data_IF_938746636943
#
_entry.id   IF_938746636943
#
_cell.length_a   1.000
_cell.length_b   1.000
_cell.length_c   1.000
_cell.angle_alpha   90.00
_cell.angle_beta   90.00
_cell.angle_gamma   90.00
#
_symmetry.space_group_name_H-M   'P 1'
#
loop_
_entity.id
_entity.type
_entity.pdbx_description
1 polymer ?
#
# COMPACT_ATOMS: atom_id res chain seq x y z
N UNK A 1 32.45 6.47 -11.36
CA UNK A 1 33.15 6.37 -10.78
C UNK A 1 32.36 5.45 -9.68
N UNK A 2 33.24 4.86 -8.45
CA UNK A 2 32.68 4.67 -7.26
C UNK A 2 31.98 5.43 -6.59
N UNK A 3 32.33 7.26 -6.35
CA UNK A 3 31.77 8.29 -5.92
C UNK A 3 30.27 8.30 -6.44
N UNK A 4 30.41 8.24 -7.35
CA UNK A 4 28.56 8.41 -7.92
C UNK A 4 27.83 7.36 -8.03
N UNK A 5 28.38 5.71 -7.50
CA UNK A 5 27.15 5.51 -7.15
C UNK A 5 26.91 5.22 -5.83
N UNK A 6 28.17 5.59 -4.71
CA UNK A 6 28.06 5.23 -2.91
C UNK A 6 26.98 6.48 -3.46
N UNK A 7 26.65 7.84 -3.90
CA UNK A 7 25.65 9.15 -3.51
C UNK A 7 24.87 8.57 -4.23
N UNK A 8 24.48 7.96 -5.04
CA UNK A 8 23.07 7.34 -5.87
C UNK A 8 22.79 6.19 -4.64
N UNK A 9 23.08 5.42 -4.31
CA UNK A 9 23.16 4.11 -3.00
C UNK A 9 23.01 5.32 -1.72
N UNK A 10 23.11 6.07 -1.39
CA UNK A 10 23.18 6.98 -0.22
C UNK A 10 21.35 7.40 -0.64
N UNK A 11 21.23 8.09 -1.99
CA UNK A 11 19.99 8.78 -2.29
C UNK A 11 18.79 7.75 -2.61
N UNK A 12 19.14 6.67 -2.08
CA UNK A 12 18.02 5.24 -2.41
C UNK A 12 17.92 5.27 -4.00
N UNK A 13 18.64 5.75 -5.00
CA UNK A 13 18.83 5.28 -6.54
C UNK A 13 18.16 3.68 -6.97
N UNK A 14 18.97 3.57 -6.34
CA UNK A 14 19.31 1.80 -6.63
C UNK A 14 18.59 0.84 -5.76
N UNK A 15 17.76 1.53 -4.86
CA UNK A 15 16.81 0.41 -3.65
C UNK A 15 15.42 1.05 -4.03
N UNK A 16 14.71 -0.06 -3.54
CA UNK A 16 12.91 0.05 -3.02
C UNK A 16 12.84 0.29 -1.96
N UNK A 17 12.63 1.70 -1.36
CA UNK A 17 12.40 2.27 -0.28
C UNK A 17 11.05 2.17 0.01
N UNK A 18 10.72 1.21 1.44
CA UNK A 18 9.53 1.21 2.25
C UNK A 18 9.84 2.07 3.33
N UNK A 19 8.53 2.54 3.28
CA UNK A 19 8.10 3.57 4.40
C UNK A 19 6.70 3.59 4.94
N UNK A 20 6.54 4.47 6.15
CA UNK A 20 4.90 4.54 6.45
C UNK A 20 4.19 6.07 5.77
N UNK A 21 3.25 5.58 4.95
CA UNK A 21 2.14 6.43 4.57
C UNK A 21 2.27 8.01 4.89
N UNK A 22 2.67 8.25 6.06
CA UNK A 22 3.28 9.73 6.71
C UNK A 22 4.34 10.26 6.41
N UNK A 23 5.62 9.14 6.09
CA UNK A 23 6.72 9.58 5.49
C UNK A 23 6.99 9.71 4.43
N UNK A 24 5.87 9.56 3.62
CA UNK A 24 5.64 9.68 1.95
C UNK A 24 5.42 10.64 1.75
N UNK A 25 4.62 11.60 2.70
CA UNK A 25 4.37 13.01 2.32
C UNK A 25 5.77 14.04 1.65
N UNK A 26 4.68 14.32 0.22
CA UNK A 26 6.02 15.24 -0.43
C UNK A 26 7.23 14.61 -1.22
N UNK A 27 6.99 13.28 -1.11
CA UNK A 27 7.70 12.02 -2.11
C UNK A 27 6.84 12.03 -3.47
N UNK A 28 7.28 11.51 -4.25
CA UNK A 28 6.67 11.18 -5.62
C UNK A 28 7.40 9.70 -5.87
N UNK A 29 6.59 9.04 -6.80
CA UNK A 29 7.39 7.33 -7.33
C UNK A 29 6.58 7.28 -8.42
N UNK A 30 7.47 6.59 -9.64
CA UNK A 30 7.16 5.73 -10.42
C UNK A 30 5.77 4.94 -10.63
N UNK A 31 6.17 4.11 -9.70
CA UNK A 31 5.01 2.66 -8.96
C UNK A 31 5.35 2.82 -7.44
N UNK A 32 3.90 2.63 -6.91
CA UNK A 32 3.79 2.16 -5.84
C UNK A 32 3.04 1.12 -5.17
N UNK A 33 3.55 0.70 -4.40
CA UNK A 33 2.62 -0.77 -4.04
C UNK A 33 2.08 -0.58 -2.26
N UNK A 34 1.13 -0.21 -2.28
CA UNK A 34 0.55 -0.13 -0.46
C UNK A 34 0.27 -1.57 -0.13
N UNK A 35 0.77 -2.44 0.67
CA UNK A 35 0.57 -3.07 1.30
C UNK A 35 -0.08 -3.32 2.80
N UNK A 36 -1.11 -4.26 2.74
CA UNK A 36 -1.76 -4.57 3.80
C UNK A 36 -3.55 -3.48 3.68
N UNK A 37 -4.18 -3.53 2.43
CA UNK A 37 -5.47 -2.96 2.39
C UNK A 37 -6.55 -3.56 3.14
N UNK A 38 -6.28 -3.88 4.54
CA UNK A 38 -7.22 -4.70 5.68
C UNK A 38 -7.46 -3.90 7.00
N UNK A 39 -8.91 -4.28 7.58
CA UNK A 39 -8.92 -4.03 8.42
C UNK A 39 -8.21 -3.68 9.69
N UNK A 40 -7.75 -4.78 9.82
CA UNK A 40 -6.23 -4.86 10.86
C UNK A 40 -5.33 -3.75 10.67
N UNK A 41 -4.97 -2.85 9.76
CA UNK A 41 -3.95 -2.36 9.14
C UNK A 41 -4.31 -0.37 9.95
N UNK A 42 -6.00 -0.82 9.74
CA UNK A 42 -7.09 0.66 9.75
C UNK A 42 -7.65 0.10 10.84
N UNK A 43 -7.12 -0.38 11.99
CA UNK A 43 -8.12 -0.13 13.51
C UNK A 43 -7.97 0.98 14.37
N UNK A 44 -8.35 1.76 13.47
CA UNK A 44 -8.45 3.07 13.92
C UNK A 44 -9.84 3.91 13.25
N UNK A 45 -10.18 3.07 12.11
CA UNK A 45 -11.14 3.60 11.08
C UNK A 45 -12.80 4.18 11.65
N UNK A 46 -12.96 3.65 12.72
CA UNK A 46 -14.78 3.68 13.39
C UNK A 46 -14.23 4.69 13.99
N UNK A 47 -12.93 5.33 14.50
CA UNK A 47 -13.04 6.73 15.35
C UNK A 47 -12.45 7.75 14.66
N UNK A 48 -11.95 7.47 13.40
CA UNK A 48 -11.39 8.75 13.12
C UNK A 48 -10.62 8.53 11.65
N UNK A 49 -12.24 8.19 11.39
CA UNK A 49 -12.29 7.67 9.73
C UNK A 49 -11.44 8.98 8.51
N UNK A 50 -11.55 9.92 9.07
CA UNK A 50 -11.03 11.41 8.12
C UNK A 50 -9.54 11.11 8.57
N UNK A 51 -8.89 11.06 9.36
CA UNK A 51 -6.96 11.01 9.64
C UNK A 51 -6.86 8.91 7.84
N UNK A 52 -7.70 7.82 8.21
CA UNK A 52 -7.25 7.61 7.32
C UNK A 52 -7.93 7.05 5.74
N UNK A 53 -8.58 8.01 5.87
CA UNK A 53 -9.01 8.87 4.39
C UNK A 53 -7.95 9.72 3.60
N UNK A 54 -7.70 10.49 4.67
CA UNK A 54 -6.54 10.93 4.13
C UNK A 54 -5.45 10.32 4.46
N UNK A 55 -4.90 9.62 4.70
CA UNK A 55 -3.39 8.76 4.34
C UNK A 55 -3.83 7.72 3.02
N UNK A 56 -5.00 7.30 2.94
CA UNK A 56 -5.86 6.26 1.71
C UNK A 56 -5.40 7.54 0.70
N UNK A 57 -5.53 8.58 0.55
CA UNK A 57 -6.12 9.74 -0.70
C UNK A 57 -4.37 10.07 -0.77
N UNK A 58 -3.43 10.00 0.70
CA UNK A 58 -2.28 10.45 0.19
C UNK A 58 -1.44 9.48 -0.32
N UNK A 59 -1.39 8.04 -0.49
CA UNK A 59 -0.91 6.94 -0.69
C UNK A 59 -1.57 7.09 -2.26
N UNK A 60 -2.65 7.04 -2.79
CA UNK A 60 -2.58 7.07 -4.08
C UNK A 60 -1.58 8.58 -4.98
N UNK A 61 -1.58 9.63 -4.45
CA UNK A 61 -1.29 10.62 -4.93
C UNK A 61 0.93 10.46 -4.85
N UNK A 62 0.82 9.87 -3.89
CA UNK A 62 2.59 9.31 -4.36
C UNK A 62 2.85 8.82 -5.70
N UNK A 63 1.84 7.78 -6.34
CA UNK A 63 1.94 7.29 -7.44
C UNK A 63 1.94 8.10 -9.05
N UNK A 64 3.08 7.98 -9.58
CA UNK A 64 3.19 9.01 -10.98
C UNK A 64 2.34 8.36 -11.80
N UNK A 65 2.47 6.69 -12.01
CA UNK A 65 2.10 5.68 -12.92
C UNK A 65 1.34 4.59 -13.04
N UNK A 66 1.36 3.99 -11.73
CA UNK A 66 1.18 3.07 -11.27
C UNK A 66 0.93 2.75 -9.43
N UNK A 67 -0.22 2.62 -9.13
CA UNK A 67 -0.18 1.81 -7.90
C UNK A 67 -1.05 0.95 -7.41
N UNK A 68 -0.25 -0.15 -6.65
CA UNK A 68 -1.08 -1.38 -6.39
C UNK A 68 -1.34 -1.46 -5.20
N UNK A 69 -2.53 -2.15 -5.00
CA UNK A 69 -2.81 -2.62 -3.33
C UNK A 69 -2.81 -3.89 -3.41
N UNK A 70 -2.58 -4.44 -1.78
CA UNK A 70 -2.38 -5.43 -1.65
C UNK A 70 -3.54 -6.06 -0.42
N UNK A 71 -4.01 -6.92 -0.94
CA UNK A 71 -5.37 -7.65 0.45
C UNK A 71 -4.75 -8.99 0.37
N UNK A 72 -4.80 -9.61 1.64
CA UNK A 72 -4.42 -11.03 2.05
C UNK A 72 -4.94 -11.45 2.99
N UNK A 73 -5.69 -12.31 2.71
CA UNK A 73 -7.15 -13.09 2.76
C UNK A 73 -6.95 -13.65 4.71
N UNK A 74 -5.45 -14.62 4.19
CA UNK A 74 -4.75 -15.17 6.05
C UNK A 74 -3.73 -14.77 5.92
N UNK A 75 -3.30 -14.55 7.46
CA UNK A 75 -1.88 -13.96 7.66
C UNK A 75 -1.66 -15.11 8.72
N UNK A 76 -0.98 -15.87 9.04
CA UNK A 76 -0.55 -17.13 9.96
C UNK A 76 0.25 -16.30 11.45
N UNK A 77 0.48 -14.89 10.90
CA UNK A 77 1.04 -15.10 12.61
C UNK A 77 0.59 -13.77 13.56
N UNK A 78 -0.76 -13.48 13.01
CA UNK A 78 -1.66 -12.38 13.86
C UNK A 78 -2.62 -13.82 14.64
N UNK A 79 -2.89 -12.56 15.56
CA UNK A 79 -4.13 -13.63 16.48
C UNK A 79 -5.61 -13.67 15.83
N UNK A 80 -5.69 -13.65 14.98
CA UNK A 80 -6.72 -13.44 13.88
C UNK A 80 -6.11 -13.31 12.68
N UNK A 81 -5.99 -14.88 12.46
CA UNK A 81 -5.47 -14.71 10.53
C UNK A 81 -5.97 -14.32 9.61
N UNK A 82 -7.56 -14.44 9.89
CA UNK A 82 -8.34 -14.49 8.82
C UNK A 82 -8.73 -12.50 8.93
N UNK A 83 -8.07 -12.09 7.71
CA UNK A 83 -8.38 -10.49 7.61
C UNK A 83 -9.54 -10.50 6.61
N UNK A 84 -10.17 -9.43 6.71
CA UNK A 84 -11.64 -8.55 6.50
C UNK A 84 -11.12 -7.25 5.86
N UNK A 85 -12.16 -6.61 5.40
CA UNK A 85 -11.86 -5.45 4.80
C UNK A 85 -13.71 -4.56 5.30
N UNK A 86 -14.39 -5.33 6.26
CA UNK A 86 -15.65 -4.31 6.49
C UNK A 86 -15.54 -2.83 6.74
N UNK A 87 -14.43 -2.30 7.73
CA UNK A 87 -14.73 -1.32 7.84
C UNK A 87 -13.97 -0.21 7.08
N UNK A 88 -13.51 -0.76 6.24
CA UNK A 88 -12.79 0.04 4.61
C UNK A 88 -12.80 -0.16 3.58
N UNK A 89 -14.24 -0.82 3.76
CA UNK A 89 -15.28 -1.32 2.77
C UNK A 89 -15.45 0.08 1.37
N UNK A 90 -15.34 1.28 2.34
CA UNK A 90 -15.90 2.35 1.11
C UNK A 90 -14.23 2.52 0.16
N UNK A 91 -13.23 2.14 0.66
CA UNK A 91 -11.93 2.23 0.08
C UNK A 91 -12.03 1.19 -1.49
N UNK A 92 -12.40 -0.14 -1.06
CA UNK A 92 -13.11 -1.11 -2.01
C UNK A 92 -13.58 -0.73 -3.65
N UNK A 93 -14.59 -0.42 -2.10
CA UNK A 93 -16.17 -0.12 -3.37
C UNK A 93 -15.55 1.15 -4.61
N UNK A 94 -14.51 1.93 -4.21
CA UNK A 94 -14.57 2.95 -4.71
C UNK A 94 -13.16 2.09 -6.14
N UNK A 95 -11.75 1.64 -5.74
CA UNK A 95 -11.34 1.04 -6.57
C UNK A 95 -12.13 0.12 -7.55
N UNK A 96 -13.43 -0.73 -6.93
CA UNK A 96 -13.79 -1.28 -7.94
C UNK A 96 -15.05 -0.47 -8.97
N UNK A 97 -15.37 0.93 -9.05
CA UNK A 97 -15.85 1.21 -9.57
C UNK A 97 -15.29 1.32 -11.17
N UNK A 98 -15.65 1.02 -12.26
CA UNK A 98 -15.57 0.69 -13.25
C UNK A 98 -14.63 1.82 -14.09
N UNK A 99 -13.15 1.64 -14.58
CA UNK A 99 -12.12 1.84 -15.02
C UNK A 99 -11.25 2.43 -13.94
N UNK A 100 -11.33 2.01 -12.53
CA UNK A 100 -10.77 2.64 -11.70
C UNK A 100 -9.42 1.31 -11.11
N UNK A 101 -9.86 0.22 -11.21
CA UNK A 101 -8.65 -0.85 -11.11
C UNK A 101 -8.73 -1.87 -12.07
N UNK A 102 -8.17 -2.87 -11.74
CA UNK A 102 -8.03 -4.07 -12.04
C UNK A 102 -7.87 -5.30 -10.97
N UNK A 103 -8.46 -6.20 -10.97
CA UNK A 103 -8.70 -6.60 -9.65
C UNK A 103 -7.65 -8.33 -9.97
N UNK A 104 -6.77 -8.60 -9.62
CA UNK A 104 -6.15 -9.89 -9.80
C UNK A 104 -6.06 -10.45 -8.24
N UNK A 105 -6.40 -11.87 -8.29
CA UNK A 105 -6.45 -12.96 -7.82
C UNK A 105 -5.24 -13.72 -7.17
N UNK A 106 -4.23 -13.79 -6.24
CA UNK A 106 -3.49 -14.53 -6.48
C UNK A 106 -3.57 -16.14 -5.23
N UNK A 107 -3.83 -17.20 -5.94
CA UNK A 107 -4.20 -18.65 -5.20
C UNK A 107 -3.44 -19.12 -4.60
N UNK A 108 -1.91 -19.16 -5.32
CA UNK A 108 -1.03 -19.90 -5.26
C UNK A 108 0.31 -19.12 -5.25
N UNK A 109 1.30 -19.07 -4.02
CA UNK A 109 2.29 -18.40 -4.55
C UNK A 109 3.81 -19.12 -4.56
N UNK A 110 4.79 -19.35 -5.98
CA UNK A 110 5.56 -20.36 -6.32
C UNK A 110 6.54 -20.70 -4.50
N UNK A 111 6.51 -21.84 -4.78
CA UNK A 111 7.27 -22.00 -3.31
C UNK A 111 9.01 -21.72 -4.34
N UNK A 112 9.75 -21.13 -3.39
CA UNK A 112 10.82 -20.95 -3.65
C UNK A 112 11.78 -22.19 -3.06
#
# INVERSE_FOLDING_TARGET
GDWQLAIENFCGLHSIPIMTIHKSKGLEYSSVYFIGLEDSAFWNFRRQPEEDRCAFFVALSRAKKSITFTYCKHRTNFQNPIQRHNEINEFFDLLQRPGMAEVKEVTELPRV
#
